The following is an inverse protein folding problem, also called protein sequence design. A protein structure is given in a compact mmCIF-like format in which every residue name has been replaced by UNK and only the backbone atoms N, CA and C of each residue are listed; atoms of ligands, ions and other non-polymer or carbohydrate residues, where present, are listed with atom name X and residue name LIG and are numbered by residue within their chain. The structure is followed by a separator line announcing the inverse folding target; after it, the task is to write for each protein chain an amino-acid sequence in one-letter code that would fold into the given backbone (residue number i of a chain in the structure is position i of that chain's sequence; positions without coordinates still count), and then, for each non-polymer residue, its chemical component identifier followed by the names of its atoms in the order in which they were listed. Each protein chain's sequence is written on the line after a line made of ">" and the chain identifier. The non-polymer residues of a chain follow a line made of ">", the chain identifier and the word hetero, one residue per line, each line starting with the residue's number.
data_IF_763934472494
#
_entry.id   IF_763934472494
#
_cell.length_a   1.000
_cell.length_b   1.000
_cell.length_c   1.000
_cell.angle_alpha   90.00
_cell.angle_beta   90.00
_cell.angle_gamma   90.00
#
_symmetry.space_group_name_H-M   'P 1'
#
loop_
_entity.id
_entity.type
_entity.pdbx_description
1 polymer ?
#
# COMPACT_ATOMS: atom_id res chain seq x y z
N UNK A 1 7.32 -32.32 -6.57
CA UNK A 1 6.74 -31.09 -7.46
C UNK A 1 5.93 -30.28 -6.81
N UNK A 2 6.67 -28.98 -6.65
CA UNK A 2 5.71 -27.75 -6.40
C UNK A 2 4.57 -27.48 -6.91
N UNK A 3 3.32 -27.70 -6.05
CA UNK A 3 1.63 -27.36 -6.68
C UNK A 3 1.83 -26.63 -7.23
N UNK A 4 0.75 -26.24 -8.25
CA UNK A 4 0.66 -24.81 -8.55
C UNK A 4 0.10 -24.06 -8.07
N UNK A 5 0.74 -22.54 -8.20
CA UNK A 5 -0.07 -21.73 -6.97
C UNK A 5 -1.77 -21.43 -7.39
N UNK A 6 -2.46 -22.16 -6.62
CA UNK A 6 -3.91 -22.39 -6.42
C UNK A 6 -4.58 -20.93 -6.66
N UNK A 7 -3.69 -19.71 -6.22
CA UNK A 7 -4.30 -18.27 -6.28
C UNK A 7 -3.65 -17.30 -7.98
N UNK A 8 -3.46 -18.07 -8.31
CA UNK A 8 -2.57 -17.52 -9.36
C UNK A 8 -4.18 -17.52 -10.70
N UNK A 9 -4.18 -16.14 -11.51
CA UNK A 9 -5.24 -16.10 -12.22
C UNK A 9 -5.26 -16.50 -13.33
N UNK A 10 -6.26 -17.18 -14.23
CA UNK A 10 -6.42 -17.88 -14.94
C UNK A 10 -7.43 -17.64 -15.39
N UNK A 11 -7.36 -16.65 -16.64
CA UNK A 11 -9.17 -16.90 -17.83
C UNK A 11 -10.23 -17.84 -17.91
N UNK A 12 -11.30 -17.51 -17.14
CA UNK A 12 -13.00 -18.49 -16.76
C UNK A 12 -13.59 -18.15 -18.28
N UNK A 13 -13.92 -19.13 -18.68
CA UNK A 13 -15.15 -19.35 -19.70
C UNK A 13 -16.04 -18.20 -18.73
N UNK A 14 -16.84 -17.10 -19.54
CA UNK A 14 -17.60 -15.82 -19.00
C UNK A 14 -16.87 -14.82 -18.64
N UNK A 15 -16.14 -14.32 -18.81
CA UNK A 15 -15.58 -13.11 -18.47
C UNK A 15 -16.17 -12.13 -19.41
N UNK A 16 -16.28 -10.98 -19.06
CA UNK A 16 -16.88 -10.46 -20.05
C UNK A 16 -16.39 -8.79 -20.25
N UNK A 17 -16.21 -8.16 -20.77
CA UNK A 17 -15.17 -6.57 -21.16
C UNK A 17 -15.84 -5.78 -20.25
N UNK A 18 -15.15 -5.03 -19.15
CA UNK A 18 -15.02 -4.39 -18.45
C UNK A 18 -16.62 -3.15 -18.45
N UNK A 19 -17.24 -3.20 -17.03
CA UNK A 19 -18.17 -2.03 -17.09
C UNK A 19 -17.82 -0.82 -16.43
N UNK A 20 -18.46 0.20 -16.88
CA UNK A 20 -18.75 1.80 -16.81
C UNK A 20 -19.22 1.79 -15.43
N UNK A 21 -18.41 2.25 -14.99
CA UNK A 21 -19.52 2.87 -13.65
C UNK A 21 -19.55 4.12 -13.59
N UNK A 22 -20.83 4.21 -13.37
CA UNK A 22 -21.91 5.69 -13.33
C UNK A 22 -21.47 6.50 -11.99
N UNK A 23 -20.97 5.86 -10.95
CA UNK A 23 -21.22 6.50 -9.36
C UNK A 23 -19.56 6.85 -8.96
N UNK A 24 -19.77 7.60 -7.71
CA UNK A 24 -18.41 8.30 -7.40
C UNK A 24 -17.05 6.91 -6.93
N UNK A 25 -18.18 6.45 -6.12
CA UNK A 25 -17.45 4.88 -5.24
C UNK A 25 -17.52 3.85 -6.40
N UNK A 26 -16.60 3.06 -6.96
CA UNK A 26 -17.05 1.74 -7.53
C UNK A 26 -17.37 0.47 -6.52
N UNK A 27 -18.43 0.02 -7.07
CA UNK A 27 -18.69 -1.16 -5.73
C UNK A 27 -18.44 -2.08 -6.41
N UNK A 28 -17.68 -2.70 -7.68
CA UNK A 28 -17.15 -3.97 -7.79
C UNK A 28 -15.98 -3.68 -8.47
N UNK A 29 -15.22 -4.88 -8.15
CA UNK A 29 -14.12 -5.38 -8.26
C UNK A 29 -13.96 -5.96 -9.60
N UNK A 30 -13.07 -5.19 -10.36
CA UNK A 30 -13.02 -5.53 -11.87
C UNK A 30 -11.28 -6.11 -11.53
N UNK A 31 -11.30 -7.47 -12.45
CA UNK A 31 -9.97 -8.64 -12.74
C UNK A 31 -9.06 -6.98 -12.64
N UNK A 32 -7.57 -7.31 -12.33
CA UNK A 32 -6.63 -6.68 -12.65
C UNK A 32 -5.73 -8.12 -12.85
N UNK A 33 -5.75 -8.92 -13.99
CA UNK A 33 -5.30 -10.63 -14.03
C UNK A 33 -4.31 -10.80 -12.94
N UNK A 34 -4.31 -10.69 -11.30
CA UNK A 34 -3.87 -11.00 -10.81
C UNK A 34 -4.34 -12.25 -9.74
N UNK A 35 -6.19 -11.94 -9.92
CA UNK A 35 -7.10 -12.55 -9.26
C UNK A 35 -8.40 -12.55 -10.01
N UNK A 36 -9.10 -13.43 -10.10
CA UNK A 36 -10.37 -13.37 -10.68
C UNK A 36 -11.17 -12.54 -9.79
N UNK A 37 -11.92 -11.36 -10.10
CA UNK A 37 -12.83 -10.16 -9.53
C UNK A 37 -13.92 -11.28 -9.02
N UNK A 38 -14.05 -10.73 -7.65
CA UNK A 38 -15.10 -11.32 -6.78
C UNK A 38 -16.68 -10.82 -7.24
N UNK A 39 -17.55 -11.48 -7.85
CA UNK A 39 -19.06 -11.08 -8.10
C UNK A 39 -19.29 -9.91 -7.19
N UNK A 40 -20.04 -8.70 -7.73
CA UNK A 40 -20.75 -7.99 -7.20
C UNK A 40 -21.47 -8.65 -6.03
N UNK A 41 -21.85 -8.22 -4.77
CA UNK A 41 -22.79 -8.03 -3.57
C UNK A 41 -23.93 -7.96 -3.70
N UNK A 42 -24.96 -8.17 -3.12
CA UNK A 42 -26.14 -8.00 -2.99
C UNK A 42 -25.96 -6.57 -2.25
N UNK A 43 -25.65 -6.37 -1.46
CA UNK A 43 -25.00 -4.98 -1.15
C UNK A 43 -24.43 -4.52 -1.29
N UNK A 44 -23.68 -4.22 -2.44
CA UNK A 44 -22.97 -3.71 -3.44
C UNK A 44 -23.87 -3.08 -4.46
N UNK A 45 -24.76 -4.10 -4.98
CA UNK A 45 -26.14 -3.38 -5.65
C UNK A 45 -27.05 -3.08 -4.95
N UNK A 46 -27.12 -2.73 -3.72
CA UNK A 46 -27.92 -2.03 -3.11
C UNK A 46 -27.45 -0.73 -2.43
N UNK A 47 -25.73 -0.73 -2.94
CA UNK A 47 -25.34 0.63 -2.07
C UNK A 47 -25.10 1.39 -4.11
N UNK A 48 -25.19 1.01 -4.72
CA UNK A 48 -25.31 1.30 -6.03
C UNK A 48 -26.74 2.16 -6.37
N UNK A 49 -27.92 1.11 -5.99
CA UNK A 49 -29.22 1.61 -6.11
C UNK A 49 -29.58 3.20 -5.40
N UNK A 50 -28.78 3.07 -4.00
CA UNK A 50 -29.19 4.39 -3.09
C UNK A 50 -28.70 5.35 -3.55
N UNK A 51 -26.89 5.61 -4.41
CA UNK A 51 -26.38 6.73 -4.86
C UNK A 51 -27.69 7.02 -5.86
N UNK A 52 -28.13 6.45 -6.94
CA UNK A 52 -28.69 6.64 -8.01
C UNK A 52 -29.87 7.46 -7.64
N UNK A 53 -31.09 6.61 -6.58
CA UNK A 53 -31.44 7.83 -5.55
C UNK A 53 -31.54 9.28 -5.14
N UNK A 54 -30.62 8.52 -4.09
CA UNK A 54 -30.30 10.28 -3.58
C UNK A 54 -29.77 11.21 -4.85
N UNK A 55 -28.98 10.59 -5.89
CA UNK A 55 -28.44 11.53 -6.72
C UNK A 55 -29.84 11.76 -7.78
N UNK A 56 -30.69 11.41 -7.96
CA UNK A 56 -31.84 11.42 -8.72
C UNK A 56 -32.80 12.61 -7.79
N UNK A 57 -32.72 12.56 -6.29
CA UNK A 57 -33.58 13.32 -5.45
C UNK A 57 -32.60 14.94 -5.11
N UNK A 58 -31.12 14.52 -5.20
CA UNK A 58 -30.94 15.93 -4.58
C UNK A 58 -30.27 16.93 -5.94
N UNK A 59 -30.31 16.02 -7.00
CA UNK A 59 -29.94 16.97 -8.12
C UNK A 59 -30.86 17.75 -8.74
N UNK A 60 -32.35 17.38 -9.12
CA UNK A 60 -33.37 18.31 -8.71
C UNK A 60 -33.51 19.54 -8.11
N UNK A 61 -33.36 18.77 -7.13
CA UNK A 61 -33.28 20.20 -5.80
C UNK A 61 -32.32 21.34 -5.99
N UNK A 62 -30.78 20.93 -6.83
CA UNK A 62 -30.08 21.94 -6.69
C UNK A 62 -30.17 22.42 -8.33
N UNK A 63 -31.29 22.05 -9.36
CA UNK A 63 -30.87 22.22 -10.59
C UNK A 63 -29.75 21.65 -11.48
N UNK A 64 -29.10 20.76 -11.18
CA UNK A 64 -28.50 19.46 -11.92
C UNK A 64 -28.79 18.68 -12.87
N UNK A 65 -28.11 18.14 -13.41
CA UNK A 65 -28.35 17.11 -14.08
C UNK A 65 -27.81 15.75 -12.95
N UNK A 66 -28.35 14.04 -13.32
CA UNK A 66 -27.77 13.51 -12.46
C UNK A 66 -26.38 13.28 -12.06
N UNK A 67 -25.91 13.29 -13.69
CA UNK A 67 -24.06 13.12 -14.05
C UNK A 67 -23.37 14.16 -13.53
N UNK A 68 -24.08 15.19 -13.34
CA UNK A 68 -23.52 16.26 -12.92
C UNK A 68 -22.82 16.42 -11.33
N UNK A 69 -24.30 16.16 -10.71
CA UNK A 69 -24.22 16.28 -9.15
C UNK A 69 -23.59 14.95 -8.45
N UNK A 70 -23.30 13.85 -9.58
CA UNK A 70 -22.43 12.58 -8.95
C UNK A 70 -21.08 13.17 -9.72
N UNK A 71 -20.61 14.43 -10.07
CA UNK A 71 -18.81 14.92 -10.26
C UNK A 71 -18.79 15.58 -9.24
N UNK A 72 -19.62 16.31 -8.13
CA UNK A 72 -19.68 17.08 -7.21
C UNK A 72 -19.47 16.34 -5.48
N UNK A 73 -18.77 16.95 -4.68
CA UNK A 73 -18.75 16.94 -3.29
C UNK A 73 -19.99 16.19 -2.95
N UNK A 74 -20.59 16.55 -3.46
CA UNK A 74 -22.46 16.15 -2.81
C UNK A 74 -22.31 15.09 -3.11
N UNK A 75 -22.19 14.67 -4.57
CA UNK A 75 -22.24 12.79 -5.08
C UNK A 75 -21.53 12.19 -4.31
N UNK A 76 -20.10 12.90 -3.69
CA UNK A 76 -19.61 11.61 -2.85
C UNK A 76 -19.82 11.30 -1.21
N UNK A 77 -20.63 13.00 -0.81
CA UNK A 77 -21.54 12.30 0.25
C UNK A 77 -21.95 11.80 0.13
N UNK A 78 -23.05 11.67 -1.04
CA UNK A 78 -24.56 10.53 -0.83
C UNK A 78 -23.41 9.27 -1.34
N UNK A 79 -22.49 9.14 -1.98
CA UNK A 79 -22.14 7.92 -2.06
C UNK A 79 -21.71 7.15 -0.61
N UNK A 80 -20.99 7.92 0.08
CA UNK A 80 -20.48 8.05 1.38
C UNK A 80 -21.64 7.39 2.22
N UNK A 81 -22.54 8.23 2.14
CA UNK A 81 -24.03 7.96 3.39
C UNK A 81 -24.90 6.29 2.93
N UNK A 82 -25.00 6.48 1.09
CA UNK A 82 -24.78 5.02 0.78
C UNK A 82 -24.71 3.89 1.37
N UNK A 83 -23.02 3.97 1.55
CA UNK A 83 -22.61 2.95 2.20
C UNK A 83 -22.67 2.56 3.79
N UNK A 84 -22.91 3.80 4.34
CA UNK A 84 -23.21 4.00 5.64
C UNK A 84 -24.39 3.28 5.56
N UNK A 85 -25.50 3.41 5.18
CA UNK A 85 -27.00 2.77 5.13
C UNK A 85 -27.04 1.59 4.81
N UNK A 86 -25.96 0.77 3.90
CA UNK A 86 -25.98 -0.54 3.80
C UNK A 86 -25.09 -1.20 4.57
N UNK A 87 -23.72 -0.99 4.59
CA UNK A 87 -22.73 -1.21 5.87
C UNK A 87 -22.46 -1.39 6.98
N UNK A 88 -23.05 -0.24 7.60
CA UNK A 88 -23.05 0.31 8.94
C UNK A 88 -22.15 1.86 8.77
N UNK A 89 -22.13 2.45 10.07
CA UNK A 89 -21.88 3.58 9.97
C UNK A 89 -20.12 3.38 9.72
N UNK A 90 -19.63 3.41 9.03
CA UNK A 90 -17.59 3.64 8.32
C UNK A 90 -17.43 5.12 8.39
N UNK A 91 -17.91 5.93 7.62
CA UNK A 91 -17.41 7.03 6.99
C UNK A 91 -18.58 8.07 8.19
N UNK A 92 -17.73 9.30 9.00
CA UNK A 92 -18.28 10.30 8.92
C UNK A 92 -18.28 11.26 7.88
N UNK A 93 -20.02 11.59 7.46
CA UNK A 93 -20.53 12.32 6.64
C UNK A 93 -21.84 12.50 7.11
N UNK A 94 -22.20 13.57 6.90
CA UNK A 94 -23.06 14.70 7.24
C UNK A 94 -24.84 14.26 6.06
N UNK A 95 -25.81 14.32 6.31
CA UNK A 95 -26.56 14.53 5.28
C UNK A 95 -26.61 15.54 4.36
N UNK A 96 -26.10 16.88 5.31
CA UNK A 96 -26.19 18.70 4.60
C UNK A 96 -24.92 18.60 3.70
N UNK A 97 -24.01 18.02 3.65
CA UNK A 97 -23.01 17.62 3.38
C UNK A 97 -23.29 17.03 1.61
N UNK A 98 -23.71 16.40 1.28
CA UNK A 98 -25.18 16.12 -0.15
C UNK A 98 -25.30 17.33 -0.87
N UNK A 99 -26.00 18.00 0.24
CA UNK A 99 -26.94 19.01 -0.36
C UNK A 99 -26.41 20.80 -0.40
N UNK A 100 -25.26 20.85 0.36
CA UNK A 100 -24.75 21.83 0.46
C UNK A 100 -23.35 21.65 0.51
N UNK A 101 -22.20 22.42 -0.55
CA UNK A 101 -20.93 22.71 -0.46
C UNK A 101 -20.11 23.05 0.42
N UNK A 102 -21.34 24.19 0.90
CA UNK A 102 -20.23 24.74 2.11
C UNK A 102 -20.41 24.17 3.44
N UNK A 103 -21.16 22.98 3.56
CA UNK A 103 -21.34 22.08 4.98
C UNK A 103 -20.06 21.27 5.09
N UNK A 104 -20.00 20.87 3.93
CA UNK A 104 -18.03 20.10 3.55
C UNK A 104 -17.29 21.07 4.14
N UNK A 105 -16.99 22.27 3.27
CA UNK A 105 -15.76 23.24 3.83
C UNK A 105 -16.11 23.61 5.53
N UNK A 106 -16.83 23.72 6.18
CA UNK A 106 -17.28 24.27 7.42
C UNK A 106 -16.48 22.88 8.27
N UNK A 107 -16.48 21.95 8.17
CA UNK A 107 -15.73 20.84 7.99
C UNK A 107 -14.59 20.49 8.10
N UNK A 108 -13.66 21.25 7.21
CA UNK A 108 -12.57 20.60 6.87
C UNK A 108 -11.60 21.14 7.94
N UNK A 109 -11.66 21.73 8.93
CA UNK A 109 -10.89 21.71 10.00
C UNK A 109 -9.38 22.26 9.59
N UNK A 110 -8.53 22.00 10.77
CA UNK A 110 -7.36 22.33 10.47
C UNK A 110 -6.69 21.33 9.61
N UNK A 111 -5.88 21.69 8.62
CA UNK A 111 -5.16 20.83 7.45
C UNK A 111 -4.66 20.00 8.33
N UNK A 112 -4.72 18.75 8.13
CA UNK A 112 -3.73 17.35 8.43
C UNK A 112 -2.52 17.46 7.71
N UNK A 113 -1.85 17.15 8.69
CA UNK A 113 -0.28 16.68 8.41
C UNK A 113 -0.52 15.84 8.25
N UNK A 114 0.14 15.57 6.92
CA UNK A 114 0.21 13.87 6.25
C UNK A 114 1.58 13.62 5.88
N UNK A 115 1.72 12.26 6.46
CA UNK A 115 3.29 11.69 6.20
C UNK A 115 2.83 10.49 5.91
N UNK A 116 3.50 10.29 4.41
CA UNK A 116 3.37 8.95 3.65
C UNK A 116 4.38 8.85 3.83
N UNK A 117 4.86 7.36 4.45
CA UNK A 117 5.48 6.14 4.78
C UNK A 117 6.01 5.52 3.78
N UNK A 118 5.37 5.44 2.91
CA UNK A 118 5.21 4.21 1.75
C UNK A 118 4.76 5.07 0.29
N UNK A 119 5.93 5.17 0.00
CA UNK A 119 6.04 5.73 -1.54
C UNK A 119 6.87 5.49 -2.15
N UNK A 120 6.77 5.04 -4.06
CA UNK A 120 7.68 4.77 -4.92
C UNK A 120 7.19 4.87 -6.04
N UNK A 121 8.32 5.11 -6.93
CA UNK A 121 8.30 5.40 -8.38
C UNK A 121 8.82 4.40 -8.98
N UNK A 122 9.55 4.47 -10.58
CA UNK A 122 10.10 2.54 -11.04
C UNK A 122 11.44 3.77 -11.74
N UNK A 123 12.48 3.80 -11.22
CA UNK A 123 13.43 4.55 -11.77
C UNK A 123 13.86 3.86 -13.59
N UNK A 124 14.23 5.36 -14.37
CA UNK A 124 14.75 4.83 -15.94
C UNK A 124 15.29 4.05 -16.47
N UNK A 125 16.44 3.59 -15.84
CA UNK A 125 17.40 2.56 -15.79
C UNK A 125 17.20 1.15 -15.43
N UNK A 126 16.02 0.59 -14.72
CA UNK A 126 15.29 -0.63 -13.75
C UNK A 126 14.82 -1.55 -15.19
N UNK A 127 16.00 -2.40 -15.39
CA UNK A 127 15.74 -3.56 -15.96
C UNK A 127 15.64 -3.29 -17.25
N UNK A 128 16.24 -2.41 -17.83
CA UNK A 128 16.73 -2.07 -19.48
C UNK A 128 16.38 -3.33 -20.51
N UNK A 129 16.86 -4.34 -20.16
CA UNK A 129 16.83 -5.88 -20.76
C UNK A 129 16.15 -6.63 -20.54
N UNK A 130 15.40 -6.63 -19.86
CA UNK A 130 14.03 -7.46 -19.13
C UNK A 130 14.38 -8.58 -18.04
N UNK A 131 15.91 -8.56 -18.12
CA UNK A 131 16.46 -9.78 -17.36
C UNK A 131 15.51 -10.16 -16.45
N UNK A 132 15.02 -9.66 -15.77
CA UNK A 132 13.94 -10.31 -14.54
C UNK A 132 12.44 -10.90 -14.98
N UNK A 133 12.72 -10.92 -16.00
CA UNK A 133 11.08 -11.61 -16.77
C UNK A 133 11.16 -13.19 -16.62
N UNK A 134 12.42 -13.29 -16.80
CA UNK A 134 12.63 -14.96 -16.24
C UNK A 134 13.17 -15.29 -15.37
N UNK A 135 12.78 -14.29 -13.92
CA UNK A 135 13.78 -14.67 -12.32
C UNK A 135 12.29 -14.88 -11.72
N UNK A 136 11.99 -16.05 -11.42
CA UNK A 136 11.29 -16.48 -10.80
C UNK A 136 10.94 -16.05 -9.44
N UNK A 137 9.80 -15.10 -8.92
CA UNK A 137 9.57 -14.60 -8.21
C UNK A 137 10.18 -12.98 -7.89
N UNK A 138 10.56 -12.76 -9.37
CA UNK A 138 10.78 -10.93 -9.52
C UNK A 138 10.04 -10.75 -9.44
N UNK A 139 10.38 -9.08 -8.99
CA UNK A 139 9.16 -8.08 -9.56
C UNK A 139 9.64 -7.75 -11.24
N UNK A 140 8.76 -7.67 -11.63
CA UNK A 140 9.37 -7.02 -13.35
C UNK A 140 8.74 -5.31 -13.83
N UNK A 141 9.69 -4.92 -14.60
CA UNK A 141 8.82 -3.55 -15.22
C UNK A 141 7.41 -4.19 -16.05
N UNK A 142 7.36 -5.08 -16.38
CA UNK A 142 6.06 -5.46 -16.95
C UNK A 142 4.84 -5.81 -15.82
N UNK A 143 5.16 -6.00 -14.50
CA UNK A 143 4.04 -6.28 -13.44
C UNK A 143 4.00 -5.26 -13.01
N UNK A 144 5.18 -4.61 -12.67
CA UNK A 144 4.67 -2.84 -12.44
C UNK A 144 4.13 -1.96 -13.05
N UNK A 145 4.33 -1.89 -14.29
CA UNK A 145 3.40 -1.17 -15.39
C UNK A 145 2.00 -1.50 -15.58
N UNK A 146 1.86 -3.51 -15.10
CA UNK A 146 0.40 -3.64 -15.25
C UNK A 146 -0.65 -3.16 -13.82
N UNK A 147 0.05 -2.62 -12.50
CA UNK A 147 -0.43 -2.26 -11.68
C UNK A 147 -0.90 -1.07 -12.12
N UNK A 148 -0.10 0.12 -12.84
CA UNK A 148 -0.54 1.29 -13.21
C UNK A 148 -1.91 1.03 -14.23
N UNK A 149 -1.29 0.08 -15.29
CA UNK A 149 -2.67 -0.11 -16.50
C UNK A 149 -4.12 -0.24 -15.85
N UNK A 150 -4.30 -1.28 -14.45
CA UNK A 150 -5.41 -1.89 -14.57
C UNK A 150 -5.61 -0.56 -13.20
N UNK A 151 -5.26 0.28 -12.70
CA UNK A 151 -5.79 1.27 -11.72
C UNK A 151 -6.25 2.05 -12.89
N UNK A 152 -6.06 2.49 -13.71
CA UNK A 152 -6.48 3.29 -15.63
C UNK A 152 -8.03 2.77 -15.14
N UNK A 153 -7.92 1.95 -14.87
CA UNK A 153 -10.06 1.12 -15.00
C UNK A 153 -10.62 1.55 -14.15
N UNK A 154 -10.09 1.60 -12.94
CA UNK A 154 -10.54 1.95 -11.34
C UNK A 154 -11.02 2.93 -10.98
N UNK A 155 -9.99 4.06 -11.54
CA UNK A 155 -9.49 5.37 -10.73
C UNK A 155 -9.58 6.54 -12.48
N UNK A 156 -10.51 7.64 -12.37
CA UNK A 156 -11.17 8.28 -13.81
C UNK A 156 -10.36 8.96 -13.50
N UNK A 157 -9.63 9.76 -12.54
CA UNK A 157 -8.77 10.37 -12.33
C UNK A 157 -7.47 9.84 -13.23
N UNK A 158 -7.38 8.93 -13.42
CA UNK A 158 -6.04 8.34 -14.58
C UNK A 158 -6.61 8.25 -15.79
N UNK A 159 -7.51 9.12 -16.32
CA UNK A 159 -7.66 8.84 -17.86
C UNK A 159 -6.97 9.28 -18.84
N UNK A 160 -6.03 10.45 -18.12
CA UNK A 160 -5.13 10.78 -18.96
C UNK A 160 -3.96 9.91 -19.59
N UNK A 161 -3.76 9.23 -18.56
CA UNK A 161 -2.50 8.64 -18.48
C UNK A 161 -2.23 7.50 -19.83
N UNK A 162 -0.98 7.32 -20.05
CA UNK A 162 -0.98 6.80 -21.39
C UNK A 162 -0.78 5.28 -21.24
N UNK A 163 -0.83 4.59 -19.79
CA UNK A 163 -0.09 3.24 -19.71
C UNK A 163 0.98 3.00 -20.17
N UNK A 164 2.72 3.97 -19.80
CA UNK A 164 3.48 3.58 -20.38
C UNK A 164 4.23 3.51 -18.70
N UNK A 165 5.69 3.55 -18.88
CA UNK A 165 7.05 3.80 -17.73
C UNK A 165 6.70 5.26 -17.17
N UNK A 166 6.56 5.87 -18.35
CA UNK A 166 6.47 7.95 -18.09
C UNK A 166 5.39 7.93 -16.95
N UNK A 167 4.43 7.68 -17.06
CA UNK A 167 2.73 7.62 -15.76
C UNK A 167 3.88 6.79 -14.53
N UNK A 168 4.72 6.12 -14.30
CA UNK A 168 5.61 5.79 -12.94
C UNK A 168 6.94 5.73 -13.07
N UNK A 169 7.30 7.31 -13.94
CA UNK A 169 8.28 7.93 -13.30
C UNK A 169 8.78 8.77 -12.27
N UNK A 170 9.47 9.13 -11.93
CA UNK A 170 10.03 9.92 -10.62
C UNK A 170 9.40 11.74 -11.01
N UNK A 171 8.96 12.04 -12.35
CA UNK A 171 8.27 13.38 -12.51
C UNK A 171 6.78 13.49 -12.17
N UNK A 172 6.29 12.09 -12.59
CA UNK A 172 4.57 11.89 -12.64
C UNK A 172 4.69 11.79 -11.00
N UNK A 173 5.49 11.13 -10.06
CA UNK A 173 5.59 10.73 -8.86
C UNK A 173 5.55 12.34 -8.03
N UNK A 174 6.12 12.77 -8.32
CA UNK A 174 6.50 14.54 -7.90
C UNK A 174 5.38 15.22 -7.95
N UNK A 175 4.59 15.34 -8.95
CA UNK A 175 3.23 15.92 -9.47
C UNK A 175 2.37 14.85 -8.57
N UNK A 176 2.38 13.80 -9.13
CA UNK A 176 1.35 13.52 -7.92
C UNK A 176 0.68 13.57 -6.42
N UNK A 177 1.96 13.05 -5.73
CA UNK A 177 2.87 13.09 -4.48
C UNK A 177 2.24 14.73 -3.81
N UNK A 178 3.13 15.69 -4.44
CA UNK A 178 3.47 16.88 -4.20
C UNK A 178 2.62 18.35 -4.55
N UNK A 179 1.48 17.93 -5.55
CA UNK A 179 1.06 18.74 -6.41
C UNK A 179 -0.43 18.18 -6.37
N UNK A 180 -0.58 17.00 -6.71
CA UNK A 180 -1.87 16.93 -6.52
C UNK A 180 -2.72 16.14 -5.32
N UNK A 181 -1.67 15.68 -4.49
CA UNK A 181 -2.22 15.63 -3.16
C UNK A 181 -2.23 16.66 -1.89
N UNK A 182 -2.40 16.33 -1.00
CA UNK A 182 -2.40 16.76 0.60
C UNK A 182 -1.18 16.39 1.47
N UNK A 183 -0.11 15.55 0.95
CA UNK A 183 1.16 14.79 1.74
C UNK A 183 2.03 16.07 1.61
N UNK A 184 2.60 16.42 3.10
CA UNK A 184 3.06 16.95 3.96
C UNK A 184 4.52 16.92 3.49
N UNK A 185 4.44 15.32 3.77
CA UNK A 185 6.28 14.51 4.06
C UNK A 185 5.99 13.02 3.62
N UNK A 186 6.79 12.73 2.38
CA UNK A 186 6.72 11.43 2.16
C UNK A 186 8.06 10.52 2.51
N UNK A 187 8.03 9.52 2.32
CA UNK A 187 9.24 8.57 2.53
C UNK A 187 9.35 7.31 1.57
N UNK A 188 10.30 7.94 0.41
CA UNK A 188 10.87 7.26 -0.69
C UNK A 188 11.21 5.59 -0.43
N UNK A 189 10.84 4.48 -0.97
CA UNK A 189 10.69 3.53 -0.90
C UNK A 189 11.19 2.79 -2.07
N UNK A 190 11.69 1.49 -2.62
CA UNK A 190 11.45 0.90 -3.74
C UNK A 190 10.98 -0.60 -3.55
N UNK A 191 10.11 -1.25 -4.63
CA UNK A 191 10.71 -2.97 -4.68
C UNK A 191 11.70 -3.46 -5.26
N UNK A 192 11.94 -4.64 -4.51
CA UNK A 192 13.12 -5.02 -4.50
C UNK A 192 13.59 -5.77 -6.69
N UNK A 193 14.94 -5.68 -6.24
CA UNK A 193 15.88 -6.16 -7.50
C UNK A 193 16.25 -7.40 -7.32
N UNK A 194 17.36 -7.58 -8.40
CA UNK A 194 18.55 -8.73 -8.39
C UNK A 194 19.28 -8.97 -6.99
N UNK A 195 19.86 -7.56 -6.68
CA UNK A 195 20.71 -7.09 -5.76
C UNK A 195 19.97 -5.51 -5.05
N UNK A 196 20.33 -5.27 -3.93
CA UNK A 196 20.04 -3.79 -3.53
C UNK A 196 20.32 -2.60 -4.46
N UNK A 197 21.70 -2.75 -5.20
CA UNK A 197 22.47 -1.99 -6.17
C UNK A 197 21.47 -1.52 -7.09
N UNK A 198 20.79 -2.95 -7.65
CA UNK A 198 19.83 -3.39 -8.80
C UNK A 198 18.56 -3.19 -8.52
N UNK A 199 17.95 -2.90 -7.32
CA UNK A 199 16.45 -2.43 -6.92
C UNK A 199 15.74 -1.69 -8.10
N UNK A 200 14.15 -1.54 -8.20
CA UNK A 200 13.90 -0.66 -8.91
C UNK A 200 14.26 0.75 -9.03
N UNK A 201 14.27 1.37 -7.52
CA UNK A 201 15.22 2.72 -7.69
C UNK A 201 16.29 2.28 -6.38
N UNK A 202 16.91 2.23 -6.96
CA UNK A 202 18.72 2.15 -5.77
C UNK A 202 18.61 2.78 -4.61
N UNK A 203 19.44 2.60 -3.76
CA UNK A 203 19.01 3.68 -2.69
C UNK A 203 20.27 5.16 -2.98
N UNK A 204 21.30 4.77 -3.82
CA UNK A 204 21.94 5.88 -4.56
C UNK A 204 20.79 7.09 -4.81
N UNK A 205 20.00 6.31 -5.83
CA UNK A 205 18.98 7.00 -6.80
C UNK A 205 17.86 8.08 -5.60
N UNK A 206 17.35 6.63 -4.87
CA UNK A 206 16.64 7.29 -3.46
C UNK A 206 17.13 7.90 -3.05
N UNK A 207 18.20 8.71 -2.45
CA UNK A 207 18.94 9.28 -1.81
C UNK A 207 18.85 10.72 -2.47
N UNK A 208 19.46 10.78 -3.73
CA UNK A 208 19.30 11.70 -4.42
C UNK A 208 18.00 12.27 -4.60
N UNK A 209 16.94 11.90 -4.91
CA UNK A 209 15.92 12.58 -5.60
C UNK A 209 15.13 13.25 -3.82
N UNK A 210 15.15 12.43 -2.75
CA UNK A 210 14.94 13.42 -1.47
C UNK A 210 15.95 14.33 -1.34
N UNK A 211 17.22 14.13 -1.35
CA UNK A 211 18.25 15.41 -1.56
C UNK A 211 17.57 16.45 -2.18
N UNK A 212 16.98 16.28 -3.35
CA UNK A 212 16.48 17.32 -4.57
C UNK A 212 15.49 17.74 -4.63
N UNK A 213 14.44 17.53 -3.89
CA UNK A 213 13.37 17.93 -3.36
C UNK A 213 13.41 18.52 -2.33
N UNK A 214 14.23 18.14 -1.33
CA UNK A 214 14.38 18.92 -0.03
C UNK A 214 15.31 20.12 -0.29
N UNK A 215 16.13 20.13 -1.07
CA UNK A 215 16.90 21.48 -1.50
C UNK A 215 16.12 22.42 -2.13
N UNK A 216 14.97 22.05 -2.98
CA UNK A 216 13.90 22.80 -4.01
C UNK A 216 12.74 23.43 -3.25
N UNK A 217 12.65 22.93 -2.11
CA UNK A 217 11.05 23.20 -1.20
C UNK A 217 11.36 23.71 -0.12
N UNK A 218 13.35 23.87 0.09
CA UNK A 218 13.83 24.36 1.41
C UNK A 218 13.34 24.12 2.35
N UNK A 219 13.13 22.42 3.02
CA UNK A 219 11.80 22.36 3.58
C UNK A 219 12.44 20.73 3.77
N UNK A 220 11.70 19.94 4.72
CA UNK A 220 12.25 18.34 5.00
C UNK A 220 11.05 17.92 4.42
N UNK A 221 10.75 17.37 3.00
CA UNK A 221 9.70 17.13 2.62
C UNK A 221 9.86 16.16 1.69
N UNK A 222 11.22 14.57 1.92
CA UNK A 222 11.27 13.64 1.64
C UNK A 222 12.30 12.74 2.62
N UNK A 223 12.00 11.91 2.44
CA UNK A 223 13.01 11.06 3.67
C UNK A 223 13.05 9.38 2.20
N UNK A 224 13.99 9.01 2.46
CA UNK A 224 14.51 7.79 1.66
C UNK A 224 14.89 6.37 2.50
N UNK A 225 14.49 5.72 2.54
CA UNK A 225 14.82 4.17 2.99
C UNK A 225 16.45 4.29 2.19
N UNK A 226 17.50 3.04 3.22
CA UNK A 226 18.23 2.09 2.68
C UNK A 226 17.77 0.86 2.12
N UNK A 227 17.89 0.18 1.94
CA UNK A 227 17.85 -1.36 1.72
C UNK A 227 19.00 -2.28 2.19
N UNK A 228 18.47 -3.60 3.18
CA UNK A 228 18.91 -4.60 3.33
C UNK A 228 18.55 -5.46 2.74
N UNK A 229 19.37 -6.65 2.56
CA UNK A 229 19.33 -8.16 1.88
C UNK A 229 20.41 -9.02 3.04
N UNK A 230 19.37 -9.66 4.37
CA UNK A 230 20.79 -10.41 5.02
C UNK A 230 21.31 -11.57 4.60
N UNK A 231 20.88 -11.89 3.54
CA UNK A 231 21.38 -13.42 2.71
C UNK A 231 22.56 -12.99 2.27
N UNK A 232 22.87 -11.90 2.10
CA UNK A 232 24.32 -11.61 1.16
C UNK A 232 25.37 -11.16 2.18
N UNK A 233 24.72 -11.98 3.67
CA UNK A 233 26.01 -11.62 4.65
C UNK A 233 27.14 -10.19 4.60
N UNK A 234 28.12 -10.45 4.54
CA UNK A 234 29.04 -9.48 5.11
C UNK A 234 28.89 -8.26 3.67
N UNK A 235 28.80 -8.71 2.68
CA UNK A 235 28.69 -7.62 1.89
C UNK A 235 27.44 -6.88 1.75
N UNK A 236 26.51 -7.14 2.44
CA UNK A 236 25.44 -6.26 2.85
C UNK A 236 25.52 -5.48 4.02
N UNK A 237 26.32 -6.13 5.08
CA UNK A 237 26.52 -5.06 6.29
C UNK A 237 27.40 -4.28 5.36
N UNK A 238 28.39 -4.05 4.79
CA UNK A 238 29.11 -3.10 4.19
C UNK A 238 28.97 -2.17 3.51
N UNK A 239 27.70 -2.88 2.68
CA UNK A 239 26.56 -1.76 2.20
C UNK A 239 25.63 -1.16 3.01
N UNK A 240 25.33 -1.78 3.88
CA UNK A 240 24.50 -0.95 5.08
C UNK A 240 24.84 0.25 5.58
N UNK A 241 26.53 -0.03 5.79
CA UNK A 241 27.26 1.19 6.11
C UNK A 241 27.72 2.08 5.31
N UNK A 242 28.03 2.38 4.20
CA UNK A 242 28.38 3.03 2.86
C UNK A 242 27.01 3.93 2.89
N UNK A 243 25.33 3.02 3.25
CA UNK A 243 23.93 3.55 3.26
C UNK A 243 24.23 4.57 4.20
N UNK A 244 24.30 4.33 5.48
CA UNK A 244 23.82 4.59 6.51
C UNK A 244 25.38 6.07 6.68
N UNK A 245 26.55 5.82 6.63
CA UNK A 245 27.42 6.92 6.21
C UNK A 245 27.45 7.87 5.04
N UNK A 246 27.76 7.26 4.19
CA UNK A 246 27.52 8.26 2.99
C UNK A 246 26.29 8.99 2.55
N UNK A 247 25.03 8.00 2.20
CA UNK A 247 24.09 8.56 1.87
C UNK A 247 22.83 9.01 2.34
N UNK A 248 23.31 8.53 3.76
CA UNK A 248 22.77 9.47 4.95
C UNK A 248 20.82 9.16 5.04
N UNK A 249 20.74 7.74 4.79
CA UNK A 249 19.43 7.40 4.59
C UNK A 249 18.97 7.38 5.99
N UNK A 250 17.48 7.83 5.75
CA UNK A 250 16.15 7.47 7.13
C UNK A 250 15.65 6.40 7.67
N UNK A 251 15.95 5.25 7.04
CA UNK A 251 15.07 4.18 8.22
C UNK A 251 15.77 2.84 6.87
N UNK A 252 15.67 1.86 7.18
CA UNK A 252 16.11 0.85 6.41
C UNK A 252 14.45 -0.36 5.75
N UNK A 253 14.67 -0.80 4.49
CA UNK A 253 13.86 -1.51 3.73
C UNK A 253 14.25 -3.01 4.14
N UNK A 254 13.44 -3.77 4.06
CA UNK A 254 13.86 -5.05 3.79
C UNK A 254 12.53 -6.16 3.09
N UNK A 255 13.07 -7.12 2.42
CA UNK A 255 12.15 -7.72 1.56
C UNK A 255 12.38 -9.54 2.19
N UNK A 256 11.71 -10.39 2.95
CA UNK A 256 11.86 -11.13 3.57
C UNK A 256 11.34 -12.02 2.78
N UNK A 257 10.22 -12.29 1.74
CA UNK A 257 10.24 -13.06 0.64
C UNK A 257 10.67 -13.16 -0.91
N UNK A 258 11.37 -11.86 -1.12
CA UNK A 258 11.71 -11.53 -2.70
C UNK A 258 13.13 -12.14 -2.25
N UNK A 259 13.98 -13.26 -2.78
CA UNK A 259 15.31 -13.31 -2.81
C UNK A 259 15.94 -12.85 -3.67
N UNK A 260 17.50 -11.96 -3.59
CA UNK A 260 18.12 -11.97 -3.97
C UNK A 260 18.43 -12.77 -4.98
N UNK A 261 19.19 -12.42 -6.03
CA UNK A 261 19.48 -13.32 -7.21
C UNK A 261 20.86 -14.42 -7.00
N UNK A 262 20.70 -15.57 -7.18
CA UNK A 262 21.51 -16.59 -6.55
C UNK A 262 20.63 -17.69 -5.52
N UNK A 263 19.56 -17.04 -4.49
CA UNK A 263 18.95 -17.74 -3.79
C UNK A 263 17.14 -17.88 -4.30
N UNK A 264 16.92 -18.98 -3.41
CA UNK A 264 15.76 -19.98 -4.12
C UNK A 264 14.46 -20.13 -3.25
N UNK A 265 14.82 -18.92 -2.11
CA UNK A 265 14.04 -18.96 -0.82
C UNK A 265 14.57 -17.50 -0.07
N UNK A 266 13.35 -17.04 0.93
CA UNK A 266 13.42 -15.89 1.47
C UNK A 266 13.91 -15.99 2.62
N UNK A 267 13.57 -15.31 3.61
CA UNK A 267 13.98 -15.39 5.46
C UNK A 267 13.22 -15.26 5.97
N UNK A 268 13.16 -15.35 7.41
CA UNK A 268 12.93 -14.56 8.46
C UNK A 268 13.49 -13.84 9.37
N UNK A 269 12.96 -12.80 10.32
CA UNK A 269 13.32 -11.74 10.64
C UNK A 269 13.94 -12.07 12.17
N UNK A 270 13.47 -12.76 12.61
CA UNK A 270 14.00 -14.13 13.98
C UNK A 270 15.11 -15.16 13.48
N UNK A 271 15.54 -15.24 12.40
CA UNK A 271 16.37 -15.88 12.19
C UNK A 271 18.53 -15.15 12.63
N UNK A 272 18.66 -16.15 13.81
CA UNK A 272 19.37 -15.36 14.39
C UNK A 272 20.63 -15.65 14.22
N UNK A 273 20.86 -16.55 12.70
CA UNK A 273 22.10 -16.46 12.13
C UNK A 273 22.38 -15.65 10.73
N UNK A 274 20.99 -15.41 10.05
CA UNK A 274 20.76 -14.79 8.74
C UNK A 274 20.48 -13.06 9.05
N UNK A 275 19.62 -12.96 10.06
CA UNK A 275 18.81 -11.73 9.91
C UNK A 275 19.66 -10.62 11.33
N UNK A 276 19.82 -11.75 12.30
CA UNK A 276 20.42 -10.60 13.56
C UNK A 276 21.50 -10.17 13.41
N UNK A 277 22.73 -10.62 12.39
CA UNK A 277 24.08 -9.65 12.33
C UNK A 277 23.50 -7.88 11.35
N UNK A 278 22.29 -8.36 10.55
CA UNK A 278 21.51 -6.91 10.21
C UNK A 278 21.43 -6.47 10.93
N UNK A 279 20.64 -6.60 12.04
CA UNK A 279 19.45 -5.71 12.88
C UNK A 279 20.46 -5.40 14.07
N UNK A 280 22.08 -6.14 14.26
CA UNK A 280 22.65 -5.38 15.22
C UNK A 280 23.68 -4.35 14.53
N UNK A 281 23.63 -4.76 13.08
CA UNK A 281 24.40 -3.70 12.60
C UNK A 281 23.37 -2.05 12.09
N UNK A 282 21.58 -2.40 12.01
CA UNK A 282 21.30 -1.27 11.93
C UNK A 282 21.33 -0.88 13.72
N UNK A 283 21.44 -1.24 14.02
CA UNK A 283 21.52 -0.61 15.79
C UNK A 283 22.72 0.22 15.89
N UNK A 284 23.50 -0.88 15.78
CA UNK A 284 24.89 0.14 15.47
C UNK A 284 25.79 1.32 14.71
N UNK A 285 24.77 0.98 13.49
CA UNK A 285 24.94 2.30 13.02
C UNK A 285 23.88 3.83 13.26
N UNK A 286 23.05 3.07 14.27
CA UNK A 286 21.93 4.51 15.00
C UNK A 286 20.67 4.70 14.13
N UNK A 287 20.55 4.14 13.15
CA UNK A 287 19.21 3.80 12.13
C UNK A 287 18.63 2.66 12.64
N UNK A 288 17.87 2.94 13.32
CA UNK A 288 17.16 2.14 14.20
C UNK A 288 15.39 1.42 13.82
N UNK A 289 14.95 2.13 12.16
CA UNK A 289 13.84 1.54 11.63
C UNK A 289 13.85 0.82 10.85
N UNK A 290 13.08 -0.32 10.55
CA UNK A 290 13.37 -1.68 9.88
C UNK A 290 11.60 -1.89 9.22
N UNK A 291 11.55 -1.21 8.38
CA UNK A 291 10.33 -0.85 7.17
C UNK A 291 10.42 -2.66 6.71
N UNK A 292 9.82 -3.87 7.04
CA UNK A 292 9.64 -5.15 6.64
C UNK A 292 8.40 -5.21 6.16
N UNK A 293 8.64 -6.12 4.60
CA UNK A 293 7.51 -6.06 3.56
C UNK A 293 6.73 -7.20 4.34
N UNK A 294 5.98 -7.43 5.16
CA UNK A 294 4.81 -8.17 5.89
C UNK A 294 3.56 -8.84 5.04
N UNK A 295 2.82 -8.53 3.84
CA UNK A 295 2.06 -8.56 3.74
C UNK A 295 1.83 -8.93 1.97
N UNK A 296 0.93 -8.90 0.96
CA UNK A 296 0.96 -8.89 -0.06
C UNK A 296 1.81 -9.61 -0.25
N UNK A 297 1.68 -10.66 -0.54
CA UNK A 297 3.48 -11.93 -0.45
C UNK A 297 3.93 -11.86 -1.52
N UNK A 298 5.49 -11.61 -1.27
CA UNK A 298 6.07 -11.50 -3.02
C UNK A 298 6.95 -12.52 -2.62
N UNK A 299 7.86 -12.99 -3.57
CA UNK A 299 8.49 -13.67 -3.77
C UNK A 299 8.21 -15.39 -3.99
N UNK A 300 9.41 -16.36 -4.42
CA UNK A 300 8.78 -17.72 -4.30
C UNK A 300 7.88 -18.45 -3.60
N UNK A 301 8.17 -18.00 -2.37
CA UNK A 301 7.74 -18.86 -1.18
C UNK A 301 6.71 -17.56 -0.17
N UNK A 302 5.62 -17.61 -0.04
CA UNK A 302 4.65 -16.92 0.49
C UNK A 302 4.76 -16.53 2.08
N UNK A 303 5.14 -17.81 2.93
CA UNK A 303 5.09 -17.76 4.20
C UNK A 303 5.88 -16.86 4.32
N UNK A 304 7.38 -16.25 3.92
CA UNK A 304 8.88 -15.66 4.47
C UNK A 304 7.76 -14.29 4.88
N UNK A 305 6.73 -14.00 4.09
CA UNK A 305 5.99 -12.37 4.50
C UNK A 305 5.19 -12.26 5.44
N UNK A 306 4.84 -13.50 6.16
CA UNK A 306 4.31 -13.39 7.30
C UNK A 306 4.93 -12.64 8.36
N UNK A 307 4.22 -11.72 8.59
CA UNK A 307 4.51 -11.11 10.26
C UNK A 307 5.07 -11.52 11.36
N UNK A 308 4.73 -13.03 11.72
CA UNK A 308 4.47 -13.85 12.75
C UNK A 308 6.34 -13.74 13.65
N UNK A 309 7.16 -13.84 12.42
CA UNK A 309 8.53 -13.71 13.11
C UNK A 309 8.70 -12.37 13.74
N UNK A 310 8.17 -11.52 13.97
CA UNK A 310 8.59 -9.64 14.27
C UNK A 310 7.91 -9.87 15.54
N UNK A 311 7.39 -10.94 16.23
CA UNK A 311 7.25 -11.21 17.61
C UNK A 311 8.28 -11.22 18.09
N UNK A 312 9.61 -12.81 18.25
CA UNK A 312 10.57 -13.01 18.44
C UNK A 312 11.56 -11.88 18.37
N UNK A 313 11.38 -11.19 16.88
CA UNK A 313 12.49 -10.31 16.61
C UNK A 313 12.62 -8.78 17.43
N UNK A 314 11.41 -8.38 17.92
CA UNK A 314 10.78 -7.24 18.34
C UNK A 314 11.03 -7.68 20.01
N UNK A 315 11.29 -8.70 20.57
CA UNK A 315 11.54 -8.91 21.65
C UNK A 315 13.07 -8.68 22.11
N UNK A 316 13.64 -9.91 21.08
CA UNK A 316 15.27 -9.33 20.99
C UNK A 316 16.21 -8.27 21.03
N UNK A 317 15.18 -7.07 20.16
CA UNK A 317 15.46 -5.83 19.72
C UNK A 317 14.49 -4.86 19.69
N UNK A 318 14.64 -4.66 21.36
CA UNK A 318 13.30 -3.72 21.84
C UNK A 318 13.91 -2.06 21.60
N UNK A 319 15.05 -2.15 21.28
CA UNK A 319 15.36 -0.46 20.49
C UNK A 319 15.10 -0.27 19.14
N UNK A 320 14.66 -1.72 17.98
CA UNK A 320 14.56 -1.59 16.98
C UNK A 320 13.07 -1.28 17.03
N UNK A 321 12.47 -0.28 16.12
CA UNK A 321 11.09 0.02 15.21
C UNK A 321 10.94 -0.91 14.16
N UNK A 322 10.33 -1.90 14.17
CA UNK A 322 9.36 -2.73 13.20
C UNK A 322 8.53 -2.47 12.28
N UNK A 323 8.60 -1.82 11.53
CA UNK A 323 7.06 -1.12 10.81
C UNK A 323 6.71 -1.88 9.33
N UNK A 324 5.68 -2.92 10.04
CA UNK A 324 4.69 -4.11 8.89
C UNK A 324 4.35 -3.26 7.75
N UNK A 325 4.97 -3.30 6.42
CA UNK A 325 4.47 -3.24 5.72
C UNK A 325 3.27 -3.72 5.03
N UNK A 326 2.17 -3.34 4.63
CA UNK A 326 1.16 -4.15 4.19
C UNK A 326 0.23 -4.99 5.61
N UNK A 327 0.57 -4.59 7.14
CA UNK A 327 -0.02 -4.71 7.60
C UNK A 327 -0.09 -5.71 8.21
N UNK A 328 -0.01 -7.35 7.48
CA UNK A 328 -0.45 -8.60 7.44
C UNK A 328 -1.11 -9.00 6.78
N UNK A 329 -1.42 -7.96 5.78
CA UNK A 329 -2.79 -9.03 4.77
C UNK A 329 -2.12 -9.76 3.62
N UNK A 330 -2.85 -10.85 3.63
CA UNK A 330 -2.35 -11.68 2.65
C UNK A 330 -3.22 -11.62 1.41
N UNK A 331 -4.80 -11.60 1.20
CA UNK A 331 -4.64 -10.78 -0.26
C UNK A 331 -5.97 -10.03 0.28
N UNK A 332 -6.22 -9.63 -0.35
CA UNK A 332 -7.96 -8.13 -0.89
C UNK A 332 -8.92 -9.89 -1.65
N UNK A 333 -9.80 -10.08 0.07
CA UNK A 333 -10.77 -11.39 -0.22
C UNK A 333 -12.04 -10.93 0.26
N UNK A 334 -13.10 -11.49 -0.34
CA UNK A 334 -14.33 -11.33 0.55
C UNK A 334 -14.31 -11.20 2.00
N UNK A 335 -15.27 -10.15 2.62
CA UNK A 335 -15.44 -10.50 3.95
C UNK A 335 -15.98 -11.99 4.41
N UNK A 336 -15.56 -12.43 5.35
CA UNK A 336 -16.07 -13.23 6.33
C UNK A 336 -16.74 -12.82 7.28
N UNK A 337 -18.00 -13.28 7.78
CA UNK A 337 -18.45 -13.78 8.53
C UNK A 337 -18.30 -13.31 9.75
N UNK A 338 -16.98 -14.11 10.24
CA UNK A 338 -16.29 -14.17 11.26
C UNK A 338 -15.36 -12.86 11.52
N UNK A 339 -16.05 -11.76 10.56
CA UNK A 339 -14.36 -10.09 10.54
C UNK A 339 -12.75 -10.69 10.57
N UNK A 340 -12.12 -12.46 10.10
CA UNK A 340 -11.47 -12.61 9.97
C UNK A 340 -10.58 -12.48 8.74
N UNK A 341 -9.39 -11.48 9.28
CA UNK A 341 -8.50 -11.32 7.53
C UNK A 341 -7.08 -12.12 8.03
N UNK A 342 -7.28 -13.50 7.62
CA UNK A 342 -6.41 -14.13 8.09
C UNK A 342 -5.26 -14.08 8.62
N UNK A 343 -3.67 -13.45 7.65
CA UNK A 343 -2.47 -13.19 8.63
C UNK A 343 -2.93 -12.06 9.48
N UNK A 344 -3.32 -10.86 9.43
CA UNK A 344 -3.36 -10.09 10.20
C UNK A 344 -3.95 -10.41 11.18
N UNK A 345 -5.07 -11.50 11.50
CA UNK A 345 -5.72 -12.24 12.57
C UNK A 345 -4.92 -12.76 13.47
N UNK A 346 -4.68 -13.51 12.96
CA UNK A 346 -3.36 -14.51 13.67
C UNK A 346 -2.15 -13.28 14.32
N UNK A 347 -1.52 -12.80 13.69
CA UNK A 347 -0.87 -11.49 14.10
C UNK A 347 -1.05 -11.10 14.99
N UNK A 348 -2.41 -10.57 14.88
CA UNK A 348 -3.44 -9.69 16.00
C UNK A 348 -3.09 -10.38 17.24
N UNK A 349 -3.58 -11.46 17.55
CA UNK A 349 -4.06 -12.19 18.49
C UNK A 349 -2.72 -12.93 19.11
N UNK A 350 -1.54 -13.24 18.13
CA UNK A 350 -0.22 -13.05 18.47
C UNK A 350 0.18 -11.73 19.47
N UNK A 351 0.05 -10.39 18.64
CA UNK A 351 0.83 -9.33 19.64
C UNK A 351 -0.45 -9.44 21.28
N UNK A 352 -1.44 -9.58 21.04
CA UNK A 352 -2.31 -9.19 22.49
C UNK A 352 -1.32 -10.56 23.09
N UNK A 353 -1.10 -11.49 23.41
CA UNK A 353 0.02 -12.58 23.82
C UNK A 353 1.29 -11.19 24.70
N UNK A 354 1.61 -11.11 24.08
CA UNK A 354 2.71 -10.22 24.56
C UNK A 354 2.35 -8.35 24.63
N UNK A 355 1.78 -8.37 25.43
CA UNK A 355 1.38 -6.69 25.66
C UNK A 355 2.32 -5.67 26.05
N UNK A 356 3.58 -6.08 26.40
CA UNK A 356 4.56 -5.10 26.68
C UNK A 356 5.38 -4.92 26.11
N UNK A 357 5.25 -5.71 24.61
CA UNK A 357 6.07 -5.63 22.95
C UNK A 357 5.01 -3.93 22.51
N UNK A 358 5.90 -3.13 21.82
CA UNK A 358 5.55 -1.79 21.95
C UNK A 358 6.36 -1.30 20.74
N UNK A 359 7.27 -1.88 20.16
CA UNK A 359 8.17 -1.56 18.67
C UNK A 359 7.83 -2.12 17.55
N UNK A 360 6.63 -2.59 17.61
CA UNK A 360 6.06 -2.76 15.91
C UNK A 360 4.90 -2.18 15.62
N UNK A 361 4.86 -1.41 14.28
CA UNK A 361 3.58 0.07 13.92
C UNK A 361 3.20 -1.16 12.40
N UNK A 362 2.08 -0.87 12.63
CA UNK A 362 0.95 -1.46 11.47
C UNK A 362 1.28 -0.56 10.47
N UNK A 363 1.65 -0.76 8.91
CA UNK A 363 1.60 0.22 7.85
C UNK A 363 0.21 -0.03 6.70
N UNK A 364 -0.09 0.90 6.65
CA UNK A 364 -1.37 0.63 6.00
C UNK A 364 -1.19 0.71 3.93
N UNK A 365 -0.64 1.52 3.66
CA UNK A 365 0.01 1.29 2.24
C UNK A 365 -1.30 1.10 1.13
N UNK A 366 -0.81 0.04 0.09
CA UNK A 366 -2.03 -0.82 -0.58
C UNK A 366 -2.96 -1.63 -0.11
N UNK A 367 -2.68 -1.86 1.67
CA UNK A 367 -3.64 -2.79 2.42
C UNK A 367 -5.47 -1.41 2.84
N UNK A 368 -4.55 -0.32 2.75
CA UNK A 368 -6.02 0.69 2.90
C UNK A 368 -6.47 0.82 1.33
N UNK A 369 -5.91 1.03 1.06
CA UNK A 369 -6.58 1.52 -0.60
C UNK A 369 -7.28 0.42 -1.58
N UNK A 370 -7.00 -0.91 -0.93
CA UNK A 370 -7.56 -2.32 -1.71
C UNK A 370 -8.63 -2.59 -0.87
N UNK A 371 -8.84 -2.37 0.72
CA UNK A 371 -9.80 -3.15 1.41
C UNK A 371 -10.96 -2.09 1.20
N UNK A 372 -10.67 -1.02 0.99
CA UNK A 372 -11.74 0.32 1.84
C UNK A 372 -12.80 0.75 0.45
N UNK A 373 -11.92 0.34 -0.76
CA UNK A 373 -12.81 0.00 -2.12
C UNK A 373 -13.22 -1.40 -2.58
N UNK A 374 -12.81 -2.01 -1.98
CA UNK A 374 -13.32 -2.99 -2.51
C UNK A 374 -14.36 -3.94 -1.77
N UNK A 375 -13.97 -3.75 -0.16
CA UNK A 375 -13.96 -5.04 0.82
C UNK A 375 -14.09 -3.87 2.07
N UNK A 376 -14.81 -2.57 2.58
CA UNK A 376 -14.92 -1.69 3.23
C UNK A 376 -15.53 -2.29 4.75
N UNK A 377 -16.16 -3.73 4.86
CA UNK A 377 -15.69 -4.53 5.85
C UNK A 377 -14.94 -5.25 6.52
N UNK A 378 -14.16 -6.19 5.82
CA UNK A 378 -12.76 -6.57 5.88
C UNK A 378 -11.61 -5.39 6.27
N UNK A 379 -11.80 -4.08 5.47
CA UNK A 379 -10.84 -2.67 6.10
C UNK A 379 -11.24 -2.48 7.65
N UNK A 380 -12.28 -2.54 7.42
CA UNK A 380 -13.29 -2.26 9.45
C UNK A 380 -12.56 -3.31 10.37
N UNK A 381 -12.89 -4.45 9.91
CA UNK A 381 -12.13 -5.77 10.76
C UNK A 381 -10.74 -5.71 10.58
N UNK A 382 -9.73 -4.97 9.71
CA UNK A 382 -8.73 -5.51 9.93
C UNK A 382 -8.20 -4.06 10.78
N UNK A 383 -8.74 -2.81 10.54
CA UNK A 383 -8.19 -1.86 11.35
C UNK A 383 -8.91 -1.93 12.90
N UNK A 384 -9.98 -2.57 13.05
CA UNK A 384 -10.00 -2.46 14.20
C UNK A 384 -9.49 -3.42 14.99
N UNK A 385 -9.00 -4.65 14.45
CA UNK A 385 -8.11 -5.97 14.91
C UNK A 385 -6.71 -5.36 15.09
N UNK A 386 -6.54 -4.28 14.62
CA UNK A 386 -4.93 -3.78 14.53
C UNK A 386 -4.91 -2.92 16.24
N UNK A 387 -6.01 -1.82 15.30
CA UNK A 387 -6.04 -0.84 16.79
C UNK A 387 -5.89 -1.25 18.00
N UNK A 388 -7.42 -2.39 18.40
CA UNK A 388 -7.44 -3.02 19.49
C UNK A 388 -6.00 -4.38 19.87
N UNK A 389 -5.09 -4.30 18.98
CA UNK A 389 -3.96 -5.57 19.56
C UNK A 389 -2.40 -4.28 19.47
N UNK A 390 -2.25 -3.24 18.61
CA UNK A 390 -1.06 -2.77 18.29
C UNK A 390 -1.18 -1.11 19.53
N UNK A 391 -2.93 -0.56 18.90
CA UNK A 391 -3.22 0.49 19.34
C UNK A 391 -3.37 1.59 18.31
N UNK A 392 -3.96 2.44 18.31
CA UNK A 392 -4.25 4.16 17.15
C UNK A 392 -2.77 4.91 16.88
N UNK A 393 -2.05 4.93 18.18
CA UNK A 393 -0.53 5.25 17.56
C UNK A 393 0.19 4.19 16.93
N UNK A 394 0.01 3.11 16.89
CA UNK A 394 1.14 2.56 16.50
C UNK A 394 0.50 1.92 15.14
N UNK A 395 -0.57 2.54 14.19
CA UNK A 395 -0.79 2.99 12.97
C UNK A 395 -0.16 3.97 11.94
N UNK A 396 0.37 3.41 10.65
CA UNK A 396 1.28 4.20 10.60
C UNK A 396 0.39 4.64 8.35
N UNK A 397 0.02 6.10 8.23
CA UNK A 397 -0.32 5.86 6.98
C UNK A 397 1.14 6.00 5.82
N UNK A 398 0.54 5.21 5.15
CA UNK A 398 1.01 5.06 3.92
C UNK A 398 0.00 4.65 2.59
N UNK A 399 0.35 5.11 1.02
CA UNK A 399 -0.62 5.16 0.51
C UNK A 399 -0.17 3.99 -0.74
N UNK A 400 1.50 3.69 -0.87
CA UNK A 400 1.94 2.78 -1.58
C UNK A 400 1.51 3.47 -3.59
N UNK A 401 1.10 4.81 -3.28
CA UNK A 401 -0.14 5.16 -4.37
C UNK A 401 0.39 4.79 -5.82
N UNK A 402 1.22 5.11 -6.34
CA UNK A 402 1.82 5.68 -7.62
C UNK A 402 1.15 4.55 -8.59
N UNK A 403 1.12 3.30 -7.97
CA UNK A 403 0.81 2.20 -8.65
C UNK A 403 -0.81 2.32 -9.26
N UNK A 404 -1.67 3.22 -8.69
CA UNK A 404 -3.23 3.34 -8.76
C UNK A 404 -3.36 4.70 -8.65
N UNK A 405 -2.46 5.58 -8.89
CA UNK A 405 -2.90 7.48 -8.79
C UNK A 405 -2.26 8.19 -7.37
N UNK A 406 -2.60 9.56 -7.73
CA UNK A 406 -3.06 10.17 -6.63
C UNK A 406 -2.91 9.60 -4.94
N UNK A 407 -1.80 10.17 -4.08
CA UNK A 407 -2.52 9.89 -2.72
C UNK A 407 -4.01 10.08 -2.06
#
# INVERSE_FOLDING_TARGET
>A
MALPNRNAFALRPGMRRGLRTDIPIPTRLVSNEEFPPLGQTSEQVEVERRIREQAGRLAGRLGLRRRDFLKTSGGMAASLLAMNSVFGRFFDVLEVEAAEPDAFQERKGEPFFIFDVQLHYVGAAYDPADAEAGRKGAVTRHALLGLRKQARALNPKLASDRGTMADLSWENFVKEVFLDSETAIGLISTPPGPYPQEAVVPPKEMTHIRDEINRITRSRRMLAHGLVTPQLGQADLDFMELQAQSLKIDAWKAYTGAAPKGFDRGWFVDDERTAYPMLEKARALGVRRLCVHKGLPLGPVVDYNHPRDLIKAAKDFPDIDFLVYHSGLLSVSAAKPSGEVPWTTEFCALKKKEPGLRNIYMELGSTFGALVTTNPTACAHLLGQVIDAFGADHVLWGTDSIWYGTP
#
